data_IF_149241355887
#
_entry.id   IF_149241355887
#
_cell.length_a   1.000
_cell.length_b   1.000
_cell.length_c   1.000
_cell.angle_alpha   90.00
_cell.angle_beta   90.00
_cell.angle_gamma   90.00
#
_symmetry.space_group_name_H-M   'P 1'
#
loop_
_entity.id
_entity.type
_entity.pdbx_description
1 polymer ?
#
# COMPACT_ATOMS: atom_id res chain seq x y z
N UNK A 1 10.05 6.38 27.08
CA UNK A 1 9.06 6.40 26.27
C UNK A 1 8.24 5.38 25.45
N UNK A 2 7.20 4.80 25.45
CA UNK A 2 6.81 3.35 24.78
C UNK A 2 6.63 4.03 23.03
N UNK A 3 7.35 3.61 22.31
CA UNK A 3 7.41 3.91 21.19
C UNK A 3 5.94 3.23 20.80
N UNK A 4 4.86 4.20 19.89
CA UNK A 4 3.48 3.47 19.54
C UNK A 4 3.90 3.48 18.21
N UNK A 5 3.04 2.33 17.47
CA UNK A 5 2.96 2.72 16.25
C UNK A 5 2.36 3.67 15.06
N UNK A 6 3.24 4.28 14.54
CA UNK A 6 3.46 5.56 13.92
C UNK A 6 3.26 5.34 12.00
N UNK A 7 2.97 6.19 11.41
CA UNK A 7 3.06 6.78 10.02
C UNK A 7 3.91 7.65 9.73
N UNK A 8 5.22 7.34 8.61
CA UNK A 8 5.53 8.11 7.93
C UNK A 8 4.74 8.52 6.68
N UNK A 9 4.30 9.71 6.15
CA UNK A 9 4.39 10.30 5.41
C UNK A 9 5.26 10.45 4.34
N UNK A 10 4.99 9.96 3.53
CA UNK A 10 5.83 9.67 2.27
C UNK A 10 6.02 11.20 1.16
N UNK A 11 5.63 12.04 1.68
CA UNK A 11 4.84 13.40 0.36
C UNK A 11 5.43 12.98 -0.51
N UNK A 12 4.69 12.00 -1.14
CA UNK A 12 4.57 12.09 -3.29
C UNK A 12 3.92 12.66 -3.96
N UNK A 13 5.08 12.86 -4.34
CA UNK A 13 5.20 14.29 -5.76
C UNK A 13 4.51 15.86 -5.25
N UNK A 14 5.41 15.89 -3.55
CA UNK A 14 5.40 17.15 -2.60
C UNK A 14 3.95 16.99 -2.00
N UNK A 15 3.25 16.12 -2.35
CA UNK A 15 1.69 16.28 -1.68
C UNK A 15 1.58 15.13 -0.51
N UNK A 16 1.01 15.87 0.90
CA UNK A 16 1.03 14.77 2.15
C UNK A 16 -0.28 14.14 1.88
N UNK A 17 -0.47 13.47 2.49
CA UNK A 17 -2.21 12.64 2.57
C UNK A 17 -2.09 11.38 1.48
N UNK A 18 -1.05 11.50 0.84
CA UNK A 18 -0.84 10.32 -0.39
C UNK A 18 -0.66 8.76 -0.07
N UNK A 19 0.66 8.91 0.24
CA UNK A 19 1.36 7.44 1.04
C UNK A 19 1.86 7.24 2.12
N UNK A 20 1.43 6.47 2.86
CA UNK A 20 2.08 6.44 4.21
C UNK A 20 2.76 5.02 4.26
N UNK A 21 4.31 5.38 4.94
CA UNK A 21 4.73 4.02 5.32
C UNK A 21 4.39 3.82 7.08
N UNK A 22 3.99 2.66 7.61
CA UNK A 22 3.97 2.21 8.41
C UNK A 22 5.09 1.96 9.39
N UNK A 23 4.93 2.24 10.63
CA UNK A 23 6.64 2.55 11.69
C UNK A 23 5.90 1.28 12.68
N UNK A 24 6.34 0.18 13.22
CA UNK A 24 5.95 -0.70 14.35
C UNK A 24 7.15 -0.76 15.29
N UNK A 25 7.25 -0.14 16.48
CA UNK A 25 8.88 -0.26 17.44
C UNK A 25 8.66 -2.09 17.74
N UNK A 26 9.80 -2.80 17.78
CA UNK A 26 9.76 -4.04 18.39
C UNK A 26 11.35 -3.54 19.27
N UNK A 27 11.71 -5.10 19.95
CA UNK A 27 12.78 -4.78 20.57
C UNK A 27 14.28 -5.07 19.82
N UNK A 28 14.16 -5.15 18.88
CA UNK A 28 15.06 -5.50 17.91
C UNK A 28 14.91 -4.07 17.29
N UNK A 29 14.24 -3.00 16.97
CA UNK A 29 14.33 -1.59 16.40
C UNK A 29 12.67 -1.60 15.91
N UNK A 30 13.18 -1.18 14.73
CA UNK A 30 11.48 -0.47 13.76
C UNK A 30 11.52 -1.51 12.47
N UNK A 31 10.17 -2.14 12.74
CA UNK A 31 9.27 -3.30 11.40
C UNK A 31 9.09 -1.91 10.75
N UNK A 32 8.95 -1.68 9.28
CA UNK A 32 8.78 -0.72 8.36
C UNK A 32 7.23 -1.34 7.22
N UNK A 33 6.35 -1.23 7.38
CA UNK A 33 5.78 -2.12 5.79
C UNK A 33 5.37 -0.73 5.19
N UNK A 34 5.42 -1.12 3.89
CA UNK A 34 5.72 -0.40 2.73
C UNK A 34 6.20 0.83 2.66
N UNK A 35 7.67 0.28 2.35
CA UNK A 35 8.45 1.61 2.68
C UNK A 35 8.52 3.13 1.18
N UNK A 36 7.73 2.46 0.55
CA UNK A 36 6.70 3.23 -0.35
C UNK A 36 7.78 3.43 -1.99
N UNK A 37 7.49 4.02 -2.49
CA UNK A 37 8.69 4.90 -4.29
C UNK A 37 10.05 4.88 -3.49
N UNK A 38 11.02 4.77 -4.42
CA UNK A 38 12.16 4.86 -4.86
C UNK A 38 12.88 6.47 -4.31
N UNK A 39 11.50 7.19 -5.04
CA UNK A 39 11.56 8.69 -5.07
C UNK A 39 11.56 9.46 -3.70
N UNK A 40 10.62 8.64 -2.85
CA UNK A 40 10.16 9.25 -1.77
C UNK A 40 11.26 9.40 -0.79
N UNK A 41 12.49 8.30 -0.59
CA UNK A 41 13.34 7.83 -0.03
C UNK A 41 13.94 8.87 1.32
N UNK A 42 13.89 10.15 0.36
CA UNK A 42 14.24 11.73 1.42
C UNK A 42 13.28 11.78 2.38
N UNK A 43 11.79 11.96 2.08
CA UNK A 43 10.79 12.27 2.88
C UNK A 43 10.75 11.20 4.09
N UNK A 44 10.62 9.74 3.54
CA UNK A 44 10.78 8.40 4.69
C UNK A 44 12.00 9.04 5.27
N UNK A 45 13.50 8.78 5.21
CA UNK A 45 14.55 9.65 5.93
C UNK A 45 14.02 10.30 6.66
N UNK A 46 13.58 11.37 6.35
CA UNK A 46 12.99 12.71 7.43
C UNK A 46 11.71 12.63 8.25
N UNK A 47 10.79 11.71 7.59
CA UNK A 47 9.58 11.38 8.87
C UNK A 47 10.25 10.41 9.44
N UNK A 48 10.95 9.37 9.54
CA UNK A 48 11.72 8.69 10.97
C UNK A 48 12.25 9.26 11.42
N UNK A 49 13.17 10.59 10.86
CA UNK A 49 13.86 11.31 12.30
C UNK A 49 12.66 12.09 12.92
N UNK A 50 11.71 12.59 12.33
CA UNK A 50 10.70 13.46 13.05
C UNK A 50 10.14 12.58 14.02
N UNK A 51 10.13 11.24 14.04
CA UNK A 51 10.05 10.41 15.43
C UNK A 51 10.87 10.07 16.14
N UNK A 52 12.34 10.60 15.82
CA UNK A 52 13.36 10.12 16.64
C UNK A 52 13.88 9.14 15.83
N UNK A 53 13.91 8.18 15.03
CA UNK A 53 14.86 7.03 14.54
C UNK A 53 15.39 7.23 13.19
N UNK A 54 16.36 6.45 12.84
CA UNK A 54 16.74 6.10 11.69
C UNK A 54 16.74 4.91 10.73
N UNK A 55 17.72 5.04 9.57
CA UNK A 55 16.46 3.88 8.51
C UNK A 55 17.85 3.02 9.34
N UNK A 56 18.70 3.41 10.05
CA UNK A 56 19.27 1.78 10.48
C UNK A 56 19.12 1.52 11.71
N UNK A 57 17.75 2.14 12.61
CA UNK A 57 17.25 1.47 13.40
C UNK A 57 16.06 0.62 12.48
N UNK A 58 15.70 0.14 11.45
CA UNK A 58 15.26 -0.67 10.63
C UNK A 58 15.96 -2.24 11.22
N UNK A 59 14.98 -2.94 11.43
CA UNK A 59 14.79 -4.69 11.75
C UNK A 59 14.54 -5.14 10.77
N UNK A 60 13.60 -4.87 9.87
CA UNK A 60 13.18 -5.25 8.92
C UNK A 60 11.87 -4.54 8.41
N UNK A 61 11.76 -5.02 6.25
CA UNK A 61 11.06 -4.05 5.90
C UNK A 61 9.83 -5.61 5.54
N UNK A 62 8.31 -5.13 5.58
CA UNK A 62 7.13 -5.76 5.18
C UNK A 62 6.56 -5.26 3.99
N UNK A 63 6.36 -5.85 3.01
CA UNK A 63 5.94 -5.51 1.87
C UNK A 63 4.18 -6.41 2.34
N UNK A 64 3.09 -5.52 1.95
CA UNK A 64 1.81 -5.96 1.73
C UNK A 64 1.80 -6.33 -0.34
N UNK A 65 2.46 -5.96 -1.18
CA UNK A 65 2.78 -6.10 -2.30
C UNK A 65 3.78 -5.32 -2.84
N UNK A 66 4.09 -5.78 -3.94
CA UNK A 66 5.03 -4.98 -4.74
C UNK A 66 4.73 -3.92 -6.07
N UNK A 67 3.59 -3.45 -5.82
CA UNK A 67 3.31 -1.90 -6.46
C UNK A 67 4.46 -1.21 -6.51
N UNK A 68 4.95 -0.11 -7.37
CA UNK A 68 6.28 0.45 -7.00
C UNK A 68 5.87 1.55 -6.01
N UNK A 69 4.47 2.21 -5.65
CA UNK A 69 4.49 2.74 -4.66
C UNK A 69 4.39 2.22 -3.27
N UNK A 70 4.84 1.33 -2.74
CA UNK A 70 4.84 0.49 -1.81
C UNK A 70 6.13 -0.42 -1.77
N UNK A 71 6.95 -0.56 -2.98
CA UNK A 71 8.53 -1.27 -2.69
C UNK A 71 9.05 -1.26 -3.22
N UNK A 72 9.48 0.07 -4.26
CA UNK A 72 10.43 0.37 -4.81
C UNK A 72 11.85 0.89 -3.98
N UNK A 73 11.45 1.26 -3.07
CA UNK A 73 12.41 1.67 -2.03
C UNK A 73 13.18 0.33 -1.17
N UNK A 74 12.38 -0.70 -1.48
CA UNK A 74 13.08 -1.85 -0.61
C UNK A 74 14.29 -2.53 -0.92
N UNK A 75 14.69 -2.21 -2.09
CA UNK A 75 16.28 -2.23 -2.41
C UNK A 75 17.15 -1.61 -2.28
N UNK A 76 16.55 -0.71 -2.07
CA UNK A 76 17.73 0.61 -1.34
C UNK A 76 17.45 0.19 0.36
N UNK A 77 16.44 0.00 0.95
CA UNK A 77 16.83 -0.40 2.10
C UNK A 77 17.86 -1.71 2.63
N UNK A 78 17.40 -2.91 2.00
CA UNK A 78 18.14 -3.86 1.71
C UNK A 78 19.78 -3.57 1.26
N UNK A 79 20.09 -2.71 0.48
CA UNK A 79 21.24 -2.08 0.28
C UNK A 79 22.18 -1.66 1.60
N UNK A 80 21.28 -1.26 2.88
CA UNK A 80 21.64 -1.12 4.34
C UNK A 80 22.04 -2.73 5.32
N UNK A 81 21.59 -3.03 4.38
CA UNK A 81 21.82 -4.96 5.23
C UNK A 81 20.12 -4.96 5.91
N UNK A 82 19.07 -4.52 5.43
CA UNK A 82 17.67 -4.13 6.17
C UNK A 82 17.12 -5.73 5.31
N UNK A 83 16.51 -7.11 6.42
CA UNK A 83 15.68 -7.68 5.65
C UNK A 83 14.81 -7.31 5.05
N UNK A 84 13.83 -8.15 3.87
CA UNK A 84 12.58 -7.51 3.19
C UNK A 84 11.80 -9.01 3.63
N UNK A 85 10.68 -8.54 3.54
CA UNK A 85 9.58 -9.54 3.11
C UNK A 85 8.90 -9.72 2.35
N UNK A 86 8.42 -10.72 1.70
CA UNK A 86 7.23 -10.60 0.69
C UNK A 86 6.85 -11.54 -0.04
N UNK A 87 5.71 -11.39 -0.40
CA UNK A 87 4.55 -12.41 -0.36
C UNK A 87 5.29 -13.88 -2.14
N UNK A 88 5.48 -14.66 -1.79
CA UNK A 88 5.44 -15.95 -2.81
C UNK A 88 5.87 -15.35 -4.15
N UNK A 89 4.70 -14.68 -4.43
CA UNK A 89 4.52 -14.24 -6.16
C UNK A 89 5.34 -13.48 -6.38
N UNK A 90 5.52 -12.45 -5.02
CA UNK A 90 6.41 -11.22 -5.44
C UNK A 90 7.87 -11.56 -5.88
N UNK A 91 8.31 -12.66 -5.03
CA UNK A 91 9.93 -13.44 -5.04
C UNK A 91 10.74 -12.46 -6.22
N UNK A 92 10.39 -13.32 -7.54
CA UNK A 92 11.05 -12.93 -8.26
C UNK A 92 11.06 -11.60 -9.05
N UNK A 93 10.36 -10.70 -8.73
CA UNK A 93 10.31 -9.60 -8.81
C UNK A 93 11.53 -8.43 -7.81
N UNK A 94 11.08 -9.36 -6.71
CA UNK A 94 12.08 -8.60 -6.07
C UNK A 94 13.42 -8.78 -6.38
N UNK A 95 13.92 -9.68 -6.66
CA UNK A 95 15.49 -10.39 -6.94
C UNK A 95 15.50 -9.83 -8.12
N UNK A 96 14.64 -9.62 -9.13
CA UNK A 96 15.49 -8.76 -10.39
C UNK A 96 13.64 -8.20 -10.95
N UNK A 97 14.13 -6.98 -10.69
CA UNK A 97 12.84 -6.24 -10.77
C UNK A 97 12.87 -5.67 -12.28
N UNK A 98 13.51 -6.27 -13.08
CA UNK A 98 13.53 -5.28 -14.78
C UNK A 98 12.33 -5.87 -15.18
N UNK A 99 11.66 -6.67 -15.18
CA UNK A 99 10.41 -7.13 -15.97
C UNK A 99 9.56 -6.36 -15.48
N UNK A 100 9.51 -6.00 -13.88
CA UNK A 100 8.35 -5.14 -13.20
C UNK A 100 8.47 -4.21 -14.43
N UNK A 101 9.82 -3.11 -13.76
CA UNK A 101 10.07 -1.86 -14.68
C UNK A 101 9.80 -1.55 -16.06
N UNK A 102 10.22 -2.58 -16.79
CA UNK A 102 9.87 -2.74 -17.94
C UNK A 102 8.15 -2.46 -18.52
N UNK A 103 7.54 -3.21 -17.65
CA UNK A 103 5.96 -3.35 -17.26
C UNK A 103 5.55 -1.49 -17.18
N UNK A 104 6.20 -0.72 -16.27
CA UNK A 104 5.76 -0.17 -15.59
C UNK A 104 6.44 0.82 -16.49
N UNK A 105 7.08 0.86 -17.25
CA UNK A 105 7.89 2.12 -18.37
C UNK A 105 6.74 2.05 -19.60
N UNK A 106 6.32 1.10 -20.21
CA UNK A 106 5.11 1.26 -21.09
C UNK A 106 3.79 1.96 -20.54
N UNK A 107 3.89 1.78 -19.43
CA UNK A 107 2.91 2.64 -18.70
C UNK A 107 2.99 4.23 -18.71
N UNK A 108 4.17 4.51 -17.73
CA UNK A 108 4.34 5.83 -17.41
C UNK A 108 5.37 6.56 -18.12
N UNK A 109 6.32 5.76 -18.80
CA UNK A 109 7.05 6.57 -19.79
C UNK A 109 8.45 7.14 -18.93
N UNK A 110 8.16 8.21 -19.67
CA UNK A 110 9.69 9.15 -19.07
C UNK A 110 9.29 10.08 -17.60
N UNK A 111 7.77 9.70 -17.25
CA UNK A 111 7.62 9.70 -15.40
C UNK A 111 7.84 8.92 -15.00
N UNK A 112 8.28 7.57 -15.28
CA UNK A 112 8.42 6.89 -14.45
C UNK A 112 9.41 6.86 -12.90
N UNK A 113 10.37 7.49 -13.64
CA UNK A 113 12.11 8.02 -12.87
C UNK A 113 11.03 8.87 -11.46
N UNK A 114 10.36 9.86 -11.91
CA UNK A 114 9.32 11.00 -11.28
C UNK A 114 8.81 10.28 -10.40
N UNK A 115 7.81 9.84 -10.98
CA UNK A 115 7.00 8.83 -10.13
C UNK A 115 7.23 7.81 -9.14
N UNK A 116 8.49 7.68 -9.05
CA UNK A 116 8.60 5.89 -8.34
C UNK A 116 10.01 5.70 -8.12
N UNK A 117 10.95 6.48 -8.89
CA UNK A 117 12.20 6.37 -8.81
C UNK A 117 12.65 5.11 -9.65
N UNK A 118 13.91 4.00 -9.01
CA UNK A 118 14.62 3.17 -9.62
C UNK A 118 14.44 1.99 -8.81
N UNK A 119 13.80 0.82 -9.10
CA UNK A 119 13.65 -0.35 -7.71
C UNK A 119 14.68 -0.74 -8.33
N UNK A 120 15.30 -1.10 -6.92
CA UNK A 120 16.62 -2.14 -7.68
C UNK A 120 16.43 -3.50 -6.48
N UNK A 121 17.10 -4.44 -7.10
CA UNK A 121 17.13 -5.79 -6.82
C UNK A 121 17.47 -5.57 -5.31
N UNK A 122 16.44 -6.79 -3.96
CA UNK A 122 16.85 -6.92 -3.22
C UNK A 122 17.89 -8.32 -2.96
N UNK A 123 19.10 -8.37 -2.47
CA UNK A 123 20.02 -9.57 -2.35
C UNK A 123 18.95 -10.82 -1.76
N UNK A 124 19.44 -11.88 -2.80
CA UNK A 124 18.98 -12.96 -2.14
C UNK A 124 18.80 -13.41 -0.41
N UNK A 125 20.16 -13.22 0.19
CA UNK A 125 20.36 -13.31 1.69
C UNK A 125 19.23 -12.28 2.50
N UNK A 126 18.75 -11.06 2.13
CA UNK A 126 17.85 -10.32 2.50
C UNK A 126 16.82 -10.46 2.21
N UNK A 127 16.20 -11.50 0.98
CA UNK A 127 14.83 -11.14 0.98
C UNK A 127 14.38 -12.94 1.82
N UNK A 128 13.34 -12.61 2.01
CA UNK A 128 12.27 -13.49 3.26
C UNK A 128 11.09 -13.78 2.53
N UNK A 129 10.41 -14.91 1.58
CA UNK A 129 9.31 -15.35 1.24
C UNK A 129 8.70 -15.58 2.84
N UNK A 130 7.31 -15.46 2.58
CA UNK A 130 6.44 -15.71 3.70
C UNK A 130 5.56 -16.66 3.54
N UNK A 131 6.00 -17.28 5.08
CA UNK A 131 4.99 -18.16 5.32
C UNK A 131 3.52 -18.03 5.56
N UNK A 132 2.52 -18.70 4.25
CA UNK A 132 1.57 -17.71 4.80
C UNK A 132 0.29 -18.61 5.32
N UNK A 133 0.91 -19.92 6.06
CA UNK A 133 0.00 -20.50 6.75
C UNK A 133 0.48 -20.41 8.30
N UNK A 134 1.49 -19.66 8.30
CA UNK A 134 2.36 -19.52 9.45
C UNK A 134 2.00 -18.23 10.63
N UNK A 135 2.90 -18.00 11.48
CA UNK A 135 3.02 -16.74 12.28
C UNK A 135 4.40 -16.52 11.92
N UNK A 136 5.07 -15.23 11.58
CA UNK A 136 6.74 -14.91 12.08
C UNK A 136 7.06 -13.96 13.10
N UNK A 137 7.73 -13.45 13.95
CA UNK A 137 8.33 -12.81 14.83
C UNK A 137 9.23 -11.58 14.57
N UNK A 138 9.00 -10.51 14.83
CA UNK A 138 10.18 -9.83 14.39
C UNK A 138 10.46 -8.96 15.87
N UNK A 139 11.74 -8.97 16.56
CA UNK A 139 11.81 -8.08 17.66
C UNK A 139 11.14 -8.50 19.07
N UNK A 140 10.02 -9.52 18.71
CA UNK A 140 9.26 -9.96 20.08
C UNK A 140 7.56 -9.21 19.35
N UNK A 141 7.80 -8.63 17.77
CA UNK A 141 6.08 -8.89 17.62
C UNK A 141 6.04 -9.58 17.01
N UNK A 142 4.76 -10.72 17.00
CA UNK A 142 4.74 -11.31 16.02
C UNK A 142 3.63 -10.89 14.75
N UNK A 143 3.54 -11.20 13.53
CA UNK A 143 2.65 -11.23 12.67
C UNK A 143 2.45 -11.71 12.04
N UNK A 144 1.08 -12.06 11.22
CA UNK A 144 0.38 -12.68 10.54
C UNK A 144 0.40 -12.03 9.24
N UNK A 145 0.69 -13.11 8.35
CA UNK A 145 -0.23 -12.37 6.66
C UNK A 145 -0.95 -13.01 6.37
N UNK A 146 -2.02 -12.82 5.82
CA UNK A 146 -3.08 -13.17 5.36
C UNK A 146 -3.45 -12.03 3.63
N UNK A 147 -3.49 -13.55 3.06
CA UNK A 147 -3.93 -13.14 1.77
C UNK A 147 -4.94 -12.51 1.48
N UNK A 148 -4.61 -11.17 1.00
CA UNK A 148 -5.37 -10.68 0.53
C UNK A 148 -5.39 -10.11 -0.71
N UNK A 149 -6.48 -11.03 -1.72
CA UNK A 149 -6.21 -10.91 -3.39
C UNK A 149 -7.30 -9.66 -3.75
N UNK A 150 -6.62 -9.55 -5.24
CA UNK A 150 -7.99 -8.96 -5.78
C UNK A 150 -7.16 -7.64 -6.69
N UNK A 151 -6.65 -6.91 -5.08
CA UNK A 151 -5.80 -5.98 -6.41
C UNK A 151 -4.39 -6.31 -6.83
N UNK A 152 -4.10 -7.08 -6.22
CA UNK A 152 -2.96 -7.52 -6.60
C UNK A 152 -2.68 -9.61 -6.54
N UNK A 153 -2.16 -10.46 -7.34
CA UNK A 153 -1.88 -11.17 -7.21
C UNK A 153 -1.06 -12.06 -5.91
N UNK A 154 -0.22 -10.83 -5.63
CA UNK A 154 0.86 -10.85 -4.52
C UNK A 154 0.40 -9.67 -3.44
N UNK A 155 -0.90 -9.59 -3.02
CA UNK A 155 -1.12 -8.89 -1.45
C UNK A 155 -1.16 -9.43 -0.80
N UNK A 156 -0.97 -9.22 0.39
CA UNK A 156 -1.25 -9.50 2.33
C UNK A 156 -1.75 -8.89 2.85
N UNK A 157 -1.98 -8.53 3.30
CA UNK A 157 -2.16 -7.69 5.04
C UNK A 157 -1.89 -8.18 6.29
N UNK A 158 -1.31 -7.53 7.01
CA UNK A 158 -0.47 -8.05 8.44
C UNK A 158 -0.91 -7.92 9.19
N UNK A 159 -1.80 -8.89 10.03
CA UNK A 159 -2.20 -8.95 11.61
C UNK A 159 -1.09 -8.47 12.62
N UNK A 160 -0.84 -8.16 13.54
CA UNK A 160 -0.23 -7.82 14.86
C UNK A 160 -1.11 -7.23 16.46
N UNK A 161 -0.66 -7.56 17.10
CA UNK A 161 -0.88 -6.50 17.97
C UNK A 161 0.62 -5.75 19.07
N UNK A 162 0.29 -4.79 19.43
CA UNK A 162 1.22 -3.91 19.92
C UNK A 162 0.20 -2.75 21.18
N UNK A 163 0.76 -3.19 21.96
CA UNK A 163 0.70 -2.55 23.21
C UNK A 163 -1.17 -2.72 23.73
N UNK A 164 -1.74 -4.06 23.33
CA UNK A 164 -3.23 -4.31 23.51
C UNK A 164 -4.40 -4.02 22.73
N UNK A 165 -3.52 -3.52 21.35
CA UNK A 165 -4.41 -3.05 20.30
C UNK A 165 -4.01 -3.95 19.34
N UNK A 166 -5.07 -4.75 18.28
CA UNK A 166 -5.11 -5.27 17.40
C UNK A 166 -4.81 -4.60 16.02
N UNK A 167 -3.83 -4.30 15.16
CA UNK A 167 -3.44 -3.87 14.18
C UNK A 167 -3.45 -4.93 12.87
N UNK A 168 -4.51 -4.22 11.64
CA UNK A 168 -4.17 -4.50 10.32
C UNK A 168 -3.65 -3.81 9.45
N UNK A 169 -2.71 -4.18 8.61
CA UNK A 169 -1.79 -3.36 7.64
C UNK A 169 -2.35 -3.47 6.53
N UNK A 170 -3.22 -3.19 5.80
CA UNK A 170 -4.03 -3.42 4.88
C UNK A 170 -3.08 -3.02 3.52
N UNK A 171 -2.70 -2.53 3.25
CA UNK A 171 -1.26 -2.16 1.74
C UNK A 171 -3.34 -1.45 1.02
N UNK A 172 -3.24 -2.01 -0.21
CA UNK A 172 -4.47 -1.52 -0.90
C UNK A 172 -5.69 -1.92 -0.49
N UNK A 173 -5.86 -3.26 -0.10
CA UNK A 173 -6.93 -4.01 -0.13
C UNK A 173 -8.19 -3.56 0.72
N UNK A 174 -7.96 -2.22 1.56
CA UNK A 174 -8.66 -1.14 2.08
C UNK A 174 -8.84 -0.28 1.48
N UNK A 175 -8.29 -0.22 0.61
CA UNK A 175 -8.71 1.17 -0.42
C UNK A 175 -7.79 2.29 0.05
N UNK A 176 -8.20 3.19 0.03
CA UNK A 176 -8.00 4.74 0.44
C UNK A 176 -8.78 4.98 1.89
N UNK A 177 -8.55 5.95 2.71
CA UNK A 177 -9.02 6.45 4.15
C UNK A 177 -8.48 8.02 3.94
N UNK A 178 -9.38 8.69 4.33
CA UNK A 178 -8.98 10.38 4.65
C UNK A 178 -10.00 10.47 5.84
N UNK A 179 -9.10 10.62 7.44
CA UNK A 179 -10.00 11.05 8.34
C UNK A 179 -10.99 12.02 8.86
N UNK A 180 -10.47 13.39 7.47
CA UNK A 180 -11.51 14.09 7.79
C UNK A 180 -13.26 13.70 6.79
N UNK A 181 -12.81 12.79 5.76
CA UNK A 181 -13.65 11.81 4.75
C UNK A 181 -14.49 10.88 5.08
N UNK A 182 -14.49 10.47 6.28
CA UNK A 182 -14.62 8.79 6.71
C UNK A 182 -15.64 7.75 5.66
N UNK A 183 -16.48 9.57 4.83
CA UNK A 183 -17.49 8.39 3.91
C UNK A 183 -16.81 7.66 3.00
N UNK A 184 -15.60 8.87 2.12
CA UNK A 184 -15.38 8.20 1.26
C UNK A 184 -14.13 7.41 1.35
N UNK A 185 -14.49 6.29 0.11
CA UNK A 185 -13.41 4.96 0.28
C UNK A 185 -12.97 4.42 -1.06
N UNK A 186 -12.31 5.32 -1.74
CA UNK A 186 -11.96 4.81 -3.37
C UNK A 186 -10.74 3.93 -2.65
N UNK A 187 -11.50 2.99 -3.84
CA UNK A 187 -10.75 1.73 -4.51
C UNK A 187 -9.13 1.98 -5.36
N UNK A 188 -8.16 1.67 -5.23
CA UNK A 188 -7.31 1.52 -5.87
C UNK A 188 -7.49 0.90 -7.33
N UNK A 189 -7.91 0.81 -8.25
CA UNK A 189 -8.19 -0.32 -9.54
C UNK A 189 -6.87 -0.35 -10.48
N UNK A 190 -6.10 -1.39 -10.24
CA UNK A 190 -4.57 -1.01 -11.14
C UNK A 190 -5.13 -2.70 -11.76
N UNK A 191 -4.94 -2.10 -13.25
CA UNK A 191 -5.20 -3.21 -14.53
C UNK A 191 -3.33 -3.99 -14.31
N UNK A 192 -3.07 -5.31 -14.91
CA UNK A 192 -4.06 -6.06 -15.06
C UNK A 192 -4.49 -7.18 -14.66
N UNK A 193 -4.11 -7.29 -13.14
CA UNK A 193 -4.18 -7.93 -11.86
C UNK A 193 -5.65 -8.18 -11.15
N UNK A 194 -6.29 -7.20 -11.48
CA UNK A 194 -7.54 -6.61 -10.63
C UNK A 194 -8.44 -7.85 -10.60
N UNK A 195 -9.02 -8.22 -9.43
CA UNK A 195 -10.23 -9.78 -9.71
C UNK A 195 -11.22 -8.89 -8.44
N UNK A 196 -12.25 -8.59 -8.77
CA UNK A 196 -13.34 -7.81 -8.16
C UNK A 196 -13.99 -9.03 -6.97
N UNK A 197 -14.30 -10.21 -7.01
CA UNK A 197 -14.58 -11.39 -6.72
C UNK A 197 -13.70 -12.17 -5.89
N UNK A 198 -12.17 -11.65 -5.90
CA UNK A 198 -11.27 -11.97 -4.71
C UNK A 198 -10.63 -11.20 -4.03
N UNK A 199 -10.89 -9.66 -4.37
CA UNK A 199 -11.35 -8.03 -3.57
C UNK A 199 -12.44 -8.57 -2.45
N UNK A 200 -13.40 -8.70 -3.05
CA UNK A 200 -14.95 -8.94 -2.23
C UNK A 200 -14.71 -9.87 -0.84
N UNK A 201 -13.66 -11.61 -1.40
CA UNK A 201 -13.45 -12.04 -0.60
C UNK A 201 -12.49 -11.69 0.40
N UNK A 202 -11.22 -10.96 0.18
CA UNK A 202 -10.34 -10.02 0.86
C UNK A 202 -10.86 -9.25 1.80
N UNK A 203 -12.16 -8.36 1.52
CA UNK A 203 -12.82 -7.76 2.29
C UNK A 203 -13.39 -8.60 3.68
N UNK A 204 -13.73 -9.32 3.05
CA UNK A 204 -14.79 -10.62 4.14
C UNK A 204 -13.62 -11.65 5.42
N UNK A 205 -11.86 -11.83 4.48
CA UNK A 205 -11.02 -12.30 5.22
C UNK A 205 -11.34 -11.00 6.69
N UNK A 206 -10.94 -9.65 5.67
CA UNK A 206 -10.60 -8.72 7.16
C UNK A 206 -11.17 -7.74 8.12
N UNK A 207 -12.86 -8.48 7.64
CA UNK A 207 -13.85 -8.09 8.62
C UNK A 207 -13.95 -9.00 9.43
N UNK A 208 -13.50 -10.79 9.43
CA UNK A 208 -13.67 -11.70 10.16
C UNK A 208 -12.27 -11.32 11.34
N UNK A 209 -11.16 -10.25 10.87
CA UNK A 209 -10.01 -10.72 11.94
C UNK A 209 -10.75 -9.55 12.95
N UNK A 210 -11.23 -9.24 13.02
CA UNK A 210 -12.05 -7.70 13.85
C UNK A 210 -11.30 -6.85 14.50
N UNK A 211 -10.19 -6.36 13.63
CA UNK A 211 -8.78 -5.36 13.76
C UNK A 211 -9.54 -4.70 14.81
N UNK A 212 -8.52 -3.75 15.82
CA UNK A 212 -9.60 -2.18 16.33
C UNK A 212 -9.36 -1.47 15.69
N UNK A 213 -7.71 -1.32 14.98
CA UNK A 213 -7.41 -0.48 13.84
C UNK A 213 -6.70 -1.22 12.60
N UNK A 214 -7.49 -0.32 11.45
CA UNK A 214 -6.01 -0.47 10.16
C UNK A 214 -5.29 0.86 10.00
N UNK A 215 -4.57 -0.24 9.48
CA UNK A 215 -3.51 0.99 9.37
C UNK A 215 -2.89 0.91 6.92
N UNK A 216 -3.89 1.64 6.77
CA UNK A 216 -4.26 2.19 5.36
C UNK A 216 -3.36 2.68 4.43
N UNK A 217 -2.70 2.01 3.66
CA UNK A 217 -1.37 3.10 3.20
C UNK A 217 -1.72 3.97 1.96
N UNK A 218 -2.74 4.32 1.77
CA UNK A 218 -3.42 5.65 1.18
C UNK A 218 -4.71 5.96 1.65
N UNK A 219 -4.86 6.89 2.63
CA UNK A 219 -3.61 7.25 4.20
C UNK A 219 -4.32 7.24 5.48
N UNK A 220 -3.16 7.04 6.07
CA UNK A 220 -3.38 6.87 7.83
C UNK A 220 -4.04 5.82 8.64
N UNK A 221 -4.51 5.95 9.50
CA UNK A 221 -5.03 4.98 10.66
C UNK A 221 -6.51 5.22 11.18
N UNK A 222 -7.20 3.86 10.12
CA UNK A 222 -8.81 3.83 10.54
C UNK A 222 -9.38 3.51 11.84
N UNK A 223 -9.96 4.13 12.57
CA UNK A 223 -10.07 3.38 13.81
C UNK A 223 -11.57 2.85 13.92
N UNK A 224 -12.62 2.76 12.65
CA UNK A 224 -13.75 2.13 12.31
C UNK A 224 -13.58 1.20 11.35
N UNK A 225 -13.02 -0.14 11.77
CA UNK A 225 -12.55 -0.64 10.30
C UNK A 225 -13.72 -1.78 9.66
N UNK A 226 -14.63 -1.99 10.75
CA UNK A 226 -16.25 -2.58 9.88
C UNK A 226 -16.57 -1.59 9.31
N UNK A 227 -16.91 -0.27 9.16
CA UNK A 227 -17.55 0.98 8.98
C UNK A 227 -16.91 1.24 7.56
N UNK A 228 -15.91 1.03 7.57
CA UNK A 228 -14.98 1.47 6.27
C UNK A 228 -15.06 0.37 4.83
N UNK A 229 -15.11 -0.84 5.48
CA UNK A 229 -14.72 -1.84 4.79
C UNK A 229 -15.96 -2.10 4.34
N UNK A 230 -17.22 -1.59 4.22
CA UNK A 230 -18.50 -2.08 4.33
C UNK A 230 -18.18 -0.85 3.10
N UNK A 231 -18.03 0.38 3.76
CA UNK A 231 -17.88 1.28 2.46
C UNK A 231 -17.00 1.02 1.33
N UNK A 232 -15.78 0.65 1.64
CA UNK A 232 -15.01 0.01 0.31
C UNK A 232 -15.81 -0.81 -0.51
N UNK A 233 -16.63 -1.52 -0.16
CA UNK A 233 -17.26 -2.71 -0.92
C UNK A 233 -18.38 -2.26 -1.88
N UNK A 234 -19.21 -0.96 -1.44
CA UNK A 234 -20.15 -0.81 -2.09
C UNK A 234 -19.30 0.39 -3.26
N UNK A 235 -18.29 1.21 -2.94
CA UNK A 235 -17.59 2.08 -3.25
C UNK A 235 -16.78 1.01 -4.81
N UNK A 236 -15.82 0.14 -4.14
CA UNK A 236 -15.83 -1.04 -5.21
C UNK A 236 -16.15 -1.69 -6.30
N UNK A 237 -16.98 -1.97 -5.42
CA UNK A 237 -18.63 -2.32 -6.77
C UNK A 237 -19.02 -1.35 -7.68
N UNK A 238 -19.72 -0.24 -7.31
CA UNK A 238 -19.52 0.82 -8.11
C UNK A 238 -18.19 1.22 -9.00
N UNK A 239 -17.19 1.96 -8.58
CA UNK A 239 -16.24 1.69 -9.52
C UNK A 239 -15.71 0.99 -10.53
N UNK A 240 -15.85 -0.57 -10.17
CA UNK A 240 -15.50 -1.82 -10.90
C UNK A 240 -16.70 -1.62 -12.43
N UNK A 241 -17.64 -1.44 -12.09
CA UNK A 241 -18.77 -1.31 -13.06
C UNK A 241 -18.88 -0.30 -13.61
N UNK A 242 -18.60 1.32 -13.32
CA UNK A 242 -18.41 2.31 -14.07
C UNK A 242 -16.90 2.21 -15.10
N UNK A 243 -15.87 1.27 -14.84
CA UNK A 243 -14.88 1.40 -15.70
C UNK A 243 -15.47 0.74 -17.05
N UNK A 244 -15.67 -0.48 -16.39
CA UNK A 244 -16.11 -1.52 -17.34
C UNK A 244 -17.33 -1.69 -18.05
N UNK A 245 -18.07 -0.19 -17.80
CA UNK A 245 -19.33 -0.15 -18.97
C UNK A 245 -19.19 1.17 -19.50
N UNK A 246 -18.37 1.91 -19.11
CA UNK A 246 -17.90 3.14 -19.79
C UNK A 246 -17.21 3.06 -21.66
N UNK A 247 -17.63 3.92 -22.27
CA UNK A 247 -17.02 3.70 -23.55
C UNK A 247 -15.61 4.77 -23.22
N UNK A 248 -15.34 5.18 -22.09
CA UNK A 248 -14.00 6.01 -22.27
C UNK A 248 -13.97 5.67 -20.54
N UNK A 249 -13.35 4.57 -20.06
CA UNK A 249 -13.04 4.27 -18.70
C UNK A 249 -12.29 5.29 -17.45
N UNK A 250 -11.17 6.08 -18.22
CA UNK A 250 -10.43 6.68 -17.72
C UNK A 250 -11.49 8.19 -17.59
N UNK A 251 -12.01 8.45 -18.05
CA UNK A 251 -12.64 10.06 -17.98
C UNK A 251 -13.90 9.52 -17.18
N UNK A 252 -14.54 8.72 -17.00
CA UNK A 252 -15.74 8.38 -16.43
C UNK A 252 -15.66 7.66 -14.93
N UNK A 253 -14.14 6.83 -14.74
CA UNK A 253 -13.58 6.97 -13.28
C UNK A 253 -13.29 8.18 -12.43
N UNK A 254 -13.05 9.06 -12.92
CA UNK A 254 -12.07 9.86 -12.71
C UNK A 254 -13.54 11.50 -12.35
N UNK A 255 -14.48 10.81 -13.15
CA UNK A 255 -15.71 11.86 -12.64
C UNK A 255 -16.58 11.34 -11.71
N UNK A 256 -16.03 9.93 -11.44
CA UNK A 256 -17.04 9.39 -10.41
C UNK A 256 -16.51 9.67 -9.24
N UNK A 257 -15.11 9.56 -9.24
CA UNK A 257 -14.08 9.65 -7.95
C UNK A 257 -14.16 10.92 -7.53
N UNK A 258 -14.22 11.91 -8.36
CA UNK A 258 -14.40 13.87 -7.84
C UNK A 258 -15.67 13.86 -7.74
N UNK A 259 -16.95 13.18 -8.13
CA UNK A 259 -18.32 13.37 -7.46
C UNK A 259 -18.49 13.04 -6.01
N UNK A 260 -17.63 11.49 -5.84
CA UNK A 260 -17.84 10.93 -4.74
C UNK A 260 -16.72 11.48 -3.47
N UNK A 261 -15.82 12.21 -3.71
CA UNK A 261 -15.17 13.07 -2.86
C UNK A 261 -15.99 14.32 -2.53
N UNK A 262 -16.20 14.80 -3.69
CA UNK A 262 -17.37 16.18 -3.60
C UNK A 262 -18.52 15.65 -2.57
N UNK A 263 -19.02 14.84 -2.57
CA UNK A 263 -20.11 14.14 -1.54
C UNK A 263 -19.71 14.08 -0.25
N UNK A 264 -18.41 13.23 -0.19
CA UNK A 264 -17.82 13.24 0.91
C UNK A 264 -17.13 14.41 1.98
N UNK A 265 -17.28 15.62 1.10
CA UNK A 265 -16.78 17.12 1.99
C UNK A 265 -15.54 17.12 1.26
N UNK A 266 -14.96 16.39 0.48
CA UNK A 266 -13.14 16.27 0.73
C UNK A 266 -13.17 17.83 -0.13
N UNK A 267 -12.18 18.58 0.18
CA UNK A 267 -12.28 20.05 -0.43
C UNK A 267 -10.88 20.12 -1.63
N UNK A 268 -10.31 19.10 -1.80
CA UNK A 268 -9.10 18.73 -2.83
C UNK A 268 -8.58 16.91 -3.14
N UNK A 269 -10.04 17.06 -4.59
CA UNK A 269 -10.00 15.36 -4.72
C UNK A 269 -8.96 15.33 -5.45
N UNK A 270 -8.11 16.46 -5.57
CA UNK A 270 -6.26 15.88 -6.01
C UNK A 270 -5.52 15.08 -5.25
N UNK A 271 -6.22 15.41 -3.71
CA UNK A 271 -5.42 14.10 -2.48
C UNK A 271 -5.37 13.07 -3.06
N UNK A 272 -6.34 12.70 -3.93
CA UNK A 272 -6.29 11.49 -4.12
C UNK A 272 -5.58 10.66 -5.42
N UNK A 273 -5.85 11.82 -5.93
CA UNK A 273 -5.78 12.03 -7.86
C UNK A 273 -4.12 11.32 -8.12
N UNK A 274 -3.31 11.90 -7.18
CA UNK A 274 -1.75 11.22 -7.99
C UNK A 274 -1.99 9.46 -7.95
N UNK A 275 -2.39 8.61 -6.91
CA UNK A 275 -2.66 7.44 -6.47
C UNK A 275 -3.26 6.92 -7.76
N UNK A 276 -4.60 7.45 -7.63
CA UNK A 276 -5.92 7.10 -8.59
C UNK A 276 -5.10 7.17 -10.20
N UNK A 277 -4.50 8.25 -10.25
CA UNK A 277 -4.49 8.54 -11.33
C UNK A 277 -3.45 7.78 -12.38
N UNK A 278 -2.20 7.48 -11.91
CA UNK A 278 -1.52 6.73 -11.51
C UNK A 278 -1.86 5.10 -11.58
N UNK A 279 -2.58 4.89 -11.75
CA UNK A 279 -2.96 3.59 -11.91
C UNK A 279 -4.40 3.23 -12.86
N UNK A 280 -4.92 4.57 -13.04
CA UNK A 280 -5.92 4.90 -14.31
C UNK A 280 -4.93 4.69 -15.73
N UNK A 281 -3.71 5.14 -15.55
CA UNK A 281 -2.58 5.48 -17.03
C UNK A 281 -2.66 3.98 -17.08
N UNK A 282 -2.28 2.98 -16.46
CA UNK A 282 -1.99 1.60 -16.83
C UNK A 282 -3.52 0.86 -17.63
N UNK A 283 -4.65 1.37 -17.50
CA UNK A 283 -6.05 1.65 -18.08
C UNK A 283 -5.72 1.99 -19.69
N UNK A 284 -5.08 3.08 -19.98
CA UNK A 284 -5.04 3.75 -21.16
C UNK A 284 -4.44 3.07 -22.19
N UNK A 285 -3.06 2.34 -21.87
CA UNK A 285 -1.82 1.46 -22.27
C UNK A 285 -2.75 0.15 -22.75
N UNK A 286 -3.61 -0.96 -22.17
CA UNK A 286 -3.69 -1.90 -22.50
C UNK A 286 -4.55 -1.83 -23.72
N UNK A 287 -5.52 -1.05 -24.06
CA UNK A 287 -6.13 -0.38 -25.21
C UNK A 287 -5.59 -0.91 -26.63
N UNK A 288 -4.45 -0.71 -27.08
CA UNK A 288 -3.55 -0.66 -27.90
C UNK A 288 -3.11 -2.41 -28.10
#
# INVERSE_FOLDING_TARGET
>A
MTAVVSSVDLQWLNRPGAISAWVIPSQEGLVLIDPGPASTLPALHDGLRSLGWTVEDLAAVLLTHIHLDHAAAAGDLAALNIPVHVHPVGERHMLDPSRLMASANKIYGDQLPHLFGTMRPVPPNLLHVLDLSGTFTIGGVSFKAHETLGHAKHHVAYEFQHDGTRYLATGDAAGGFIAEAPSFAPAQLPPPDLDLMAWCHSIDVMEHLEADQLLVAHFGACPNPKAHLHRLRESLQRQYHCIREAADPLHAYRHMLEAEATEAGVDDPDCMHPVSYTHLRAHETQSD
#
